data_IF_807179009732
#
_entry.id   IF_807179009732
#
_cell.length_a   1.000
_cell.length_b   1.000
_cell.length_c   1.000
_cell.angle_alpha   90.00
_cell.angle_beta   90.00
_cell.angle_gamma   90.00
#
_symmetry.space_group_name_H-M   'P 1'
#
loop_
_entity.id
_entity.type
_entity.pdbx_description
1 polymer ?
#
# COMPACT_ATOMS: atom_id res chain seq x y z
N UNK A 1 -26.34 16.34 9.17
CA UNK A 1 -26.17 14.84 9.13
C UNK A 1 -26.19 13.88 8.34
N UNK A 2 -24.93 13.45 8.02
CA UNK A 2 -24.39 12.24 6.99
C UNK A 2 -22.97 11.87 6.82
N UNK A 3 -22.67 11.52 8.25
CA UNK A 3 -21.19 10.96 8.26
C UNK A 3 -21.13 9.61 9.13
N UNK A 4 -22.17 8.83 9.23
CA UNK A 4 -22.22 7.36 9.51
C UNK A 4 -21.82 6.49 8.97
N UNK A 5 -21.83 6.65 6.78
CA UNK A 5 -22.06 5.54 6.05
C UNK A 5 -20.49 5.49 5.09
N UNK A 6 -19.50 6.18 5.58
CA UNK A 6 -18.26 5.99 4.19
C UNK A 6 -17.57 4.51 4.92
N UNK A 7 -17.88 4.25 6.15
CA UNK A 7 -17.19 2.76 7.16
C UNK A 7 -18.17 1.84 6.99
N UNK A 8 -19.22 1.94 6.23
CA UNK A 8 -19.93 0.70 6.01
C UNK A 8 -20.00 -0.01 5.46
N UNK A 9 -19.01 0.11 3.82
CA UNK A 9 -18.58 -0.49 2.89
C UNK A 9 -16.65 -1.36 3.08
N UNK A 10 -16.36 -0.71 4.24
CA UNK A 10 -15.38 -1.90 4.12
C UNK A 10 -14.89 -3.49 4.24
N UNK A 11 -14.38 -3.52 3.31
CA UNK A 11 -14.37 -5.08 3.18
C UNK A 11 -13.16 -6.05 3.93
N UNK A 12 -11.97 -5.06 4.18
CA UNK A 12 -11.26 -5.76 5.36
C UNK A 12 -10.72 -4.65 5.69
N UNK A 13 -10.88 -4.28 7.14
CA UNK A 13 -10.31 -3.02 8.14
C UNK A 13 -9.00 -3.28 8.81
N UNK A 14 -8.41 -3.09 9.52
CA UNK A 14 -7.65 -3.17 10.36
C UNK A 14 -7.94 -4.33 11.34
N UNK A 15 -7.14 -5.14 11.84
CA UNK A 15 -7.02 -5.99 12.67
C UNK A 15 -6.36 -5.36 13.78
N UNK A 16 -7.69 -4.63 14.54
CA UNK A 16 -6.68 -4.11 16.09
C UNK A 16 -7.42 -5.00 17.28
N UNK A 17 -7.72 -5.93 16.61
CA UNK A 17 -8.75 -7.07 18.04
C UNK A 17 -7.43 -8.22 18.02
N UNK A 18 -6.77 -8.10 16.80
CA UNK A 18 -5.69 -9.42 16.96
C UNK A 18 -4.72 -9.34 18.16
N UNK A 19 -4.76 -9.48 19.19
CA UNK A 19 -3.37 -9.15 19.83
C UNK A 19 -2.19 -9.99 19.64
N UNK A 20 -1.80 -10.82 19.02
CA UNK A 20 -1.16 -11.44 18.41
C UNK A 20 0.17 -9.99 17.77
N UNK A 21 -0.49 -9.06 17.24
CA UNK A 21 0.17 -8.27 16.33
C UNK A 21 0.78 -6.94 17.42
N UNK A 22 0.65 -6.99 18.47
CA UNK A 22 1.19 -6.23 19.67
C UNK A 22 1.63 -6.71 20.93
N UNK A 23 2.74 -6.44 21.09
CA UNK A 23 3.38 -6.58 22.60
C UNK A 23 2.84 -5.52 23.64
N UNK A 24 3.22 -5.89 24.83
CA UNK A 24 3.57 -4.98 26.10
C UNK A 24 4.61 -4.73 26.39
N UNK A 25 5.23 -3.79 26.52
CA UNK A 25 7.04 -3.14 26.95
C UNK A 25 6.77 -2.57 28.25
N UNK A 26 7.23 -2.44 29.14
CA UNK A 26 7.73 -1.46 30.57
C UNK A 26 8.69 -0.87 29.75
N UNK A 27 8.96 0.38 30.21
CA UNK A 27 10.14 1.54 29.65
C UNK A 27 9.60 2.55 31.06
N UNK A 28 10.77 3.44 31.06
CA UNK A 28 10.64 5.13 31.60
C UNK A 28 10.52 6.50 30.88
N UNK A 29 9.39 7.47 31.36
CA UNK A 29 9.10 8.52 30.50
C UNK A 29 10.29 9.32 30.94
N UNK A 30 9.68 11.00 29.81
CA UNK A 30 10.99 11.56 30.37
C UNK A 30 11.17 12.30 32.17
N UNK A 31 9.92 12.03 32.74
CA UNK A 31 9.82 12.10 34.29
C UNK A 31 10.82 11.36 35.15
N UNK A 32 11.18 9.93 34.15
CA UNK A 32 11.95 8.99 35.37
C UNK A 32 10.71 7.86 35.92
N UNK A 33 9.15 8.09 35.56
CA UNK A 33 8.45 7.22 35.53
C UNK A 33 8.01 5.68 34.91
N UNK A 34 8.01 4.70 35.78
CA UNK A 34 7.65 3.31 34.59
C UNK A 34 6.24 3.48 34.13
N UNK A 35 6.22 3.57 32.59
CA UNK A 35 5.84 3.49 31.57
C UNK A 35 5.50 2.13 30.88
N UNK A 36 3.76 1.49 30.89
CA UNK A 36 3.96 0.67 29.84
C UNK A 36 2.89 0.92 28.84
N UNK A 37 3.67 0.26 27.50
CA UNK A 37 3.64 0.61 25.84
C UNK A 37 2.72 -0.19 25.37
N UNK A 38 1.85 -0.60 24.58
CA UNK A 38 1.79 -1.55 23.17
C UNK A 38 2.75 -0.95 22.05
N UNK A 39 2.88 -1.96 21.86
CA UNK A 39 4.43 -1.83 20.75
C UNK A 39 3.84 -2.78 19.58
N UNK A 40 4.00 -2.44 18.48
CA UNK A 40 3.78 -3.78 17.18
C UNK A 40 4.96 -4.46 17.28
N UNK A 41 4.18 -5.22 16.60
CA UNK A 41 5.18 -7.07 16.41
C UNK A 41 5.64 -6.51 14.92
N UNK A 42 6.76 -7.11 14.56
CA UNK A 42 7.58 -7.38 13.32
C UNK A 42 8.12 -8.93 13.12
N UNK A 43 7.47 -9.50 12.87
CA UNK A 43 8.03 -11.12 12.03
C UNK A 43 8.40 -10.80 10.93
N UNK A 44 9.82 -11.66 10.40
CA UNK A 44 10.03 -12.31 9.49
C UNK A 44 8.84 -13.33 8.43
N UNK A 45 8.22 -12.89 7.63
CA UNK A 45 7.57 -13.89 6.61
C UNK A 45 8.78 -14.12 5.50
N UNK A 46 8.94 -15.30 5.09
CA UNK A 46 9.67 -16.01 3.64
C UNK A 46 8.56 -16.19 2.49
N UNK A 47 8.80 -15.37 1.23
CA UNK A 47 8.07 -15.66 0.30
C UNK A 47 8.59 -16.78 -0.69
N UNK A 48 8.05 -17.46 -1.02
CA UNK A 48 8.32 -18.59 -2.06
C UNK A 48 7.92 -18.73 -3.20
N UNK A 49 8.34 -18.79 -4.24
CA UNK A 49 7.60 -19.01 -5.70
C UNK A 49 7.88 -19.99 -6.22
N UNK A 50 7.67 -21.21 -6.25
CA UNK A 50 7.65 -22.74 -6.43
C UNK A 50 7.82 -23.25 -5.76
N UNK A 51 9.28 -23.54 -5.92
CA UNK A 51 10.39 -24.17 -5.20
C UNK A 51 11.57 -22.87 -4.71
N UNK A 52 10.98 -21.46 -4.68
CA UNK A 52 12.77 -20.76 -4.74
C UNK A 52 12.28 -20.14 -3.74
N UNK A 53 12.91 -20.12 -2.62
CA UNK A 53 12.76 -18.80 -2.14
C UNK A 53 13.15 -16.88 -2.57
N UNK A 54 12.46 -15.94 -2.63
CA UNK A 54 12.08 -15.18 -2.97
C UNK A 54 12.71 -13.99 -2.03
N UNK A 55 11.98 -13.93 -1.19
CA UNK A 55 12.70 -12.83 -0.03
C UNK A 55 12.14 -13.49 1.40
N UNK A 56 12.86 -12.80 2.17
CA UNK A 56 12.20 -12.90 3.33
C UNK A 56 12.05 -11.44 3.68
N UNK A 57 10.98 -10.87 4.23
CA UNK A 57 9.96 -9.49 4.24
C UNK A 57 9.69 -9.66 6.22
N UNK A 58 10.43 -8.40 6.75
CA UNK A 58 9.62 -7.98 7.89
C UNK A 58 8.23 -7.46 7.69
N UNK A 59 7.24 -7.76 8.22
CA UNK A 59 5.89 -7.61 8.53
C UNK A 59 5.29 -7.70 9.77
N UNK A 60 4.29 -7.41 10.30
CA UNK A 60 3.18 -7.51 11.55
C UNK A 60 2.88 -8.85 11.25
N UNK A 61 2.74 -9.63 10.05
CA UNK A 61 2.26 -11.37 10.13
C UNK A 61 0.99 -11.25 9.75
N UNK A 62 -0.14 -10.11 9.51
CA UNK A 62 -1.27 -10.15 8.96
C UNK A 62 -1.66 -10.29 7.80
N UNK A 63 -2.27 -10.83 7.28
CA UNK A 63 -3.12 -11.20 5.95
C UNK A 63 -1.35 -11.53 4.88
N UNK A 64 -0.87 -12.69 5.41
CA UNK A 64 0.39 -13.15 4.63
C UNK A 64 0.17 -13.52 3.60
N UNK A 65 -1.30 -14.36 2.99
CA UNK A 65 -1.09 -14.42 1.45
C UNK A 65 -1.23 -13.22 0.47
N UNK A 66 -2.06 -12.19 0.73
CA UNK A 66 -1.49 -11.31 0.25
C UNK A 66 -0.53 -10.19 -0.05
N UNK A 67 0.31 -10.55 1.09
CA UNK A 67 1.43 -10.01 1.11
C UNK A 67 2.51 -10.53 -0.35
N UNK A 68 2.45 -11.65 -0.03
CA UNK A 68 3.23 -12.51 -0.75
C UNK A 68 2.85 -12.50 -2.33
N UNK A 69 1.24 -12.70 -2.45
CA UNK A 69 0.84 -12.52 -3.83
C UNK A 69 1.05 -11.23 -4.59
N UNK A 70 1.04 -10.20 -3.41
CA UNK A 70 1.13 -8.64 -4.19
C UNK A 70 2.45 -8.10 -4.60
N UNK A 71 3.46 -8.95 -3.38
CA UNK A 71 5.09 -8.57 -3.96
C UNK A 71 5.23 -8.89 -5.13
N UNK A 72 5.13 -10.60 -5.57
CA UNK A 72 5.50 -11.26 -6.74
C UNK A 72 4.94 -10.42 -7.99
N UNK A 73 3.62 -10.29 -7.72
CA UNK A 73 3.00 -8.65 -8.57
C UNK A 73 3.68 -7.68 -9.11
N UNK A 74 4.19 -7.03 -7.63
CA UNK A 74 4.58 -5.52 -8.20
C UNK A 74 6.36 -5.63 -8.07
N UNK A 75 6.55 -7.16 -7.95
CA UNK A 75 8.05 -7.05 -9.03
C UNK A 75 8.14 -8.03 -9.97
N UNK A 76 6.93 -7.94 -10.77
CA UNK A 76 6.51 -8.79 -12.31
C UNK A 76 7.57 -9.85 -12.34
N UNK A 77 7.46 -10.92 -10.79
CA UNK A 77 7.70 -12.17 -10.75
C UNK A 77 6.79 -13.06 -11.29
N UNK A 78 5.53 -12.41 -10.89
CA UNK A 78 4.25 -13.43 -11.65
C UNK A 78 3.53 -12.44 -12.45
N UNK A 79 2.90 -12.51 -13.86
CA UNK A 79 2.33 -12.55 -15.13
C UNK A 79 0.94 -12.02 -14.77
N UNK A 80 0.34 -11.03 -15.14
CA UNK A 80 -1.36 -10.36 -15.14
C UNK A 80 -1.99 -12.00 -15.66
N UNK A 81 -1.51 -12.97 -16.47
CA UNK A 81 -2.30 -14.11 -17.39
C UNK A 81 -1.67 -15.26 -16.21
N UNK A 82 -0.52 -15.02 -15.56
CA UNK A 82 0.03 -16.22 -15.07
C UNK A 82 -1.29 -16.99 -13.99
N UNK A 83 -1.60 -18.24 -14.22
CA UNK A 83 -2.14 -18.88 -13.61
C UNK A 83 -1.71 -19.82 -12.13
N UNK A 84 -2.50 -18.87 -11.16
CA UNK A 84 -1.39 -19.79 -9.62
C UNK A 84 -2.63 -21.09 -9.63
N UNK A 85 -1.65 -21.54 -9.37
CA UNK A 85 -2.21 -23.40 -8.69
C UNK A 85 -2.53 -23.21 -7.28
N UNK A 86 -1.96 -22.62 -6.38
CA UNK A 86 -1.86 -22.56 -4.80
C UNK A 86 -1.46 -21.74 -4.60
N UNK A 87 -1.62 -21.13 -3.31
CA UNK A 87 -0.97 -20.23 -2.06
C UNK A 87 -1.43 -21.19 -0.27
N UNK A 88 -0.13 -21.71 -0.33
CA UNK A 88 -0.26 -22.03 0.72
C UNK A 88 0.87 -21.34 2.00
N UNK A 89 0.43 -21.51 3.36
CA UNK A 89 0.83 -20.41 4.48
C UNK A 89 1.01 -21.66 5.30
N UNK A 90 2.20 -21.70 5.85
CA UNK A 90 2.59 -22.10 7.31
C UNK A 90 2.87 -21.32 8.56
N UNK A 91 2.18 -21.47 9.16
CA UNK A 91 2.31 -20.31 10.14
C UNK A 91 3.43 -20.45 11.27
N UNK A 92 4.16 -21.89 11.51
CA UNK A 92 5.17 -22.22 12.27
C UNK A 92 6.60 -21.83 11.50
N UNK A 93 6.65 -21.99 10.67
CA UNK A 93 7.90 -21.31 10.03
C UNK A 93 7.88 -20.15 9.37
N UNK A 94 6.32 -19.45 9.46
CA UNK A 94 6.22 -18.10 9.03
C UNK A 94 6.64 -18.04 7.32
N UNK A 95 6.24 -19.13 6.51
CA UNK A 95 6.39 -19.25 5.47
C UNK A 95 5.00 -19.26 4.11
N UNK A 96 5.43 -18.54 3.61
CA UNK A 96 4.15 -18.55 1.84
C UNK A 96 4.83 -19.29 1.01
N UNK A 97 4.09 -19.84 0.17
CA UNK A 97 5.20 -20.72 -0.72
C UNK A 97 3.54 -20.62 -2.10
N UNK A 98 4.31 -19.61 -2.99
CA UNK A 98 2.80 -19.23 -4.28
C UNK A 98 3.45 -20.54 -5.21
N UNK A 99 2.34 -20.86 -5.33
CA UNK A 99 2.68 -22.11 -6.81
C UNK A 99 2.18 -21.62 -7.89
N UNK A 100 2.83 -21.58 -9.34
CA UNK A 100 2.63 -21.61 -10.59
C UNK A 100 2.50 -22.54 -11.69
N UNK A 101 1.85 -22.46 -12.74
CA UNK A 101 2.22 -23.53 -13.37
C UNK A 101 3.56 -23.38 -14.56
N UNK A 102 3.94 -22.55 -14.45
CA UNK A 102 5.30 -22.49 -15.34
C UNK A 102 6.23 -22.35 -14.25
N UNK A 103 7.81 -22.62 -14.51
CA UNK A 103 8.46 -22.40 -13.81
C UNK A 103 9.37 -20.88 -13.62
N UNK A 104 9.84 -20.38 -12.92
CA UNK A 104 10.18 -18.63 -13.14
C UNK A 104 11.49 -18.63 -13.24
N UNK A 105 11.99 -17.49 -14.19
CA UNK A 105 12.64 -16.74 -14.55
C UNK A 105 13.68 -16.09 -13.55
N UNK A 106 13.34 -16.67 -12.41
CA UNK A 106 13.80 -15.35 -11.21
C UNK A 106 15.23 -15.42 -10.91
N UNK A 107 16.05 -16.23 -11.29
CA UNK A 107 17.18 -16.14 -11.65
C UNK A 107 18.29 -15.03 -12.66
N UNK A 108 17.37 -15.07 -13.54
CA UNK A 108 18.02 -14.19 -14.48
C UNK A 108 17.28 -12.68 -14.13
N UNK A 109 16.53 -12.40 -13.14
CA UNK A 109 16.19 -11.06 -13.28
C UNK A 109 16.70 -10.80 -11.91
N UNK A 110 17.45 -11.52 -11.10
CA UNK A 110 17.80 -11.09 -9.73
C UNK A 110 19.45 -10.42 -10.54
N UNK A 111 19.96 -10.52 -11.56
CA UNK A 111 21.01 -9.68 -11.93
C UNK A 111 20.61 -8.31 -12.00
N UNK A 112 19.63 -8.05 -12.42
CA UNK A 112 19.62 -6.63 -12.49
C UNK A 112 18.87 -5.73 -10.77
N UNK A 113 19.22 -6.46 -9.71
CA UNK A 113 19.13 -6.05 -8.79
C UNK A 113 19.49 -4.60 -8.71
N UNK A 114 19.18 -3.36 -8.01
CA UNK A 114 19.23 -2.37 -7.38
C UNK A 114 18.39 -2.05 -6.03
N UNK A 115 19.72 -1.67 -5.15
CA UNK A 115 19.04 -1.43 -3.87
C UNK A 115 18.53 -0.17 -3.20
N UNK A 116 17.32 -0.05 -2.90
CA UNK A 116 16.41 0.70 -2.52
C UNK A 116 16.54 1.24 -1.45
N UNK A 117 16.63 2.77 -0.91
CA UNK A 117 16.46 3.18 0.29
C UNK A 117 14.92 3.02 1.37
N UNK A 118 15.26 1.75 2.17
CA UNK A 118 15.09 2.49 2.88
C UNK A 118 13.88 0.54 3.56
N UNK A 119 14.26 -0.26 2.71
CA UNK A 119 14.01 -2.20 2.82
C UNK A 119 14.98 -2.50 2.03
N UNK A 120 15.62 -3.55 2.85
CA UNK A 120 17.01 -4.22 3.07
C UNK A 120 16.39 -5.44 1.29
N UNK A 121 15.25 -5.29 1.01
CA UNK A 121 15.22 -6.03 -0.15
C UNK A 121 15.25 -5.25 -1.35
N UNK A 122 16.23 -5.65 -2.30
CA UNK A 122 16.69 -5.16 -3.39
C UNK A 122 15.30 -5.58 -3.90
N UNK A 123 14.90 -4.62 -5.01
CA UNK A 123 13.83 -4.73 -6.09
C UNK A 123 14.18 -4.64 -7.42
N UNK A 124 13.66 -5.56 -8.07
CA UNK A 124 14.22 -5.74 -9.64
C UNK A 124 13.75 -4.55 -10.47
N UNK A 125 14.40 -3.61 -9.83
CA UNK A 125 14.19 -1.95 -10.43
C UNK A 125 14.28 -1.91 -12.06
N UNK A 126 15.37 -2.95 -12.53
CA UNK A 126 15.76 -2.55 -14.10
C UNK A 126 14.47 -2.55 -14.56
N UNK A 127 13.96 -4.43 -14.38
CA UNK A 127 12.75 -4.74 -15.17
C UNK A 127 11.21 -3.60 -14.73
N UNK A 128 11.05 -3.20 -13.82
CA UNK A 128 9.76 -2.50 -13.65
C UNK A 128 10.20 -0.95 -14.44
N UNK A 129 11.63 -0.70 -14.05
CA UNK A 129 11.42 0.32 -14.75
C UNK A 129 11.48 0.61 -16.53
N UNK A 130 11.86 -0.30 -16.93
CA UNK A 130 10.87 -0.79 -18.48
C UNK A 130 9.86 -0.60 -18.67
N UNK A 131 9.42 -0.94 -17.89
CA UNK A 131 8.17 -1.43 -18.25
C UNK A 131 7.05 -0.31 -17.75
N UNK A 132 7.45 0.77 -17.05
CA UNK A 132 6.61 2.43 -16.23
C UNK A 132 6.16 2.84 -18.11
N UNK A 133 7.50 3.07 -18.63
CA UNK A 133 7.58 4.00 -19.82
C UNK A 133 6.00 3.55 -20.72
N UNK A 134 5.66 2.58 -20.70
CA UNK A 134 4.91 1.67 -21.84
C UNK A 134 3.44 1.73 -21.07
N UNK A 135 2.96 2.17 -19.71
CA UNK A 135 2.00 2.25 -18.78
C UNK A 135 1.73 3.93 -18.88
N UNK A 136 0.20 3.61 -19.43
CA UNK A 136 -0.57 5.19 -19.18
C UNK A 136 -2.19 4.57 -18.89
N UNK A 137 -1.80 4.89 -17.59
CA UNK A 137 -3.13 4.99 -16.56
C UNK A 137 -4.38 6.01 -17.30
N UNK A 138 -5.69 5.18 -16.98
CA UNK A 138 -6.58 6.08 -17.34
C UNK A 138 -6.95 6.70 -16.48
N UNK A 139 -7.98 8.09 -17.92
CA UNK A 139 -8.63 9.24 -17.09
C UNK A 139 -9.43 9.03 -15.93
N UNK A 140 -9.14 9.49 -14.34
CA UNK A 140 -9.83 9.37 -13.75
C UNK A 140 -10.16 10.93 -12.74
N UNK A 141 -10.87 11.15 -12.80
CA UNK A 141 -11.81 12.65 -12.33
C UNK A 141 -11.62 12.42 -10.96
N UNK A 142 -11.40 12.91 -10.23
CA UNK A 142 -11.15 13.50 -8.89
C UNK A 142 -12.32 14.37 -8.16
N UNK A 143 -12.97 14.50 -7.14
CA UNK A 143 -13.90 15.44 -6.37
C UNK A 143 -12.63 15.83 -5.21
N UNK A 144 -12.41 17.24 -5.40
CA UNK A 144 -11.93 17.39 -3.54
C UNK A 144 -12.73 17.20 -2.57
N UNK A 145 -14.39 17.17 -2.76
CA UNK A 145 -15.03 16.39 -1.81
C UNK A 145 -14.57 15.33 -1.29
N UNK A 146 -14.06 13.95 -2.17
CA UNK A 146 -13.70 13.32 -1.84
C UNK A 146 -12.24 12.79 -1.01
N UNK A 147 -11.49 13.51 -1.23
CA UNK A 147 -10.29 13.42 -0.81
C UNK A 147 -10.45 14.37 0.62
N UNK A 148 -11.18 14.72 0.96
CA UNK A 148 -11.18 15.52 2.59
C UNK A 148 -12.47 14.33 3.29
N UNK A 149 -13.83 13.79 2.44
CA UNK A 149 -14.28 12.98 3.08
C UNK A 149 -13.55 11.09 3.92
N UNK A 150 -12.32 11.19 2.94
CA UNK A 150 -11.59 9.71 2.74
C UNK A 150 -10.56 10.16 3.77
N UNK A 151 -9.80 11.22 3.79
CA UNK A 151 -8.88 11.74 4.57
C UNK A 151 -9.63 11.68 6.13
N UNK A 152 -11.05 12.32 6.89
CA UNK A 152 -11.49 12.23 7.44
C UNK A 152 -11.98 11.20 8.19
N UNK A 153 -12.77 10.11 6.87
CA UNK A 153 -13.03 8.46 7.72
C UNK A 153 -11.70 7.78 7.90
N UNK A 154 -10.64 8.16 7.37
CA UNK A 154 -9.53 7.58 7.96
C UNK A 154 -8.77 6.91 8.74
N UNK A 155 -8.85 9.17 8.90
CA UNK A 155 -7.95 9.68 10.50
C UNK A 155 -9.10 9.29 11.47
N UNK A 156 -10.33 9.07 11.56
CA UNK A 156 -11.23 8.44 12.82
C UNK A 156 -11.66 7.07 12.58
N UNK A 157 -10.85 6.19 11.56
CA UNK A 157 -11.02 4.58 11.48
C UNK A 157 -9.94 4.05 12.68
N UNK A 158 -10.70 3.27 13.60
CA UNK A 158 -9.80 2.86 14.47
C UNK A 158 -8.52 1.57 14.06
N UNK A 159 -7.40 1.83 14.26
CA UNK A 159 -6.55 1.33 13.50
C UNK A 159 -5.21 1.13 14.04
N UNK A 160 -4.67 0.23 13.98
CA UNK A 160 -3.01 -0.01 14.84
C UNK A 160 -1.65 1.17 14.43
N UNK A 161 -2.23 1.86 12.81
CA UNK A 161 -1.43 2.92 13.29
C UNK A 161 -1.94 4.17 14.01
N UNK A 162 -3.22 4.12 14.76
CA UNK A 162 -3.90 5.02 15.55
C UNK A 162 -3.59 4.77 16.80
N UNK A 163 -3.51 3.31 17.18
CA UNK A 163 -3.04 3.20 18.51
C UNK A 163 -1.97 3.16 19.26
N UNK A 164 -1.02 2.43 17.98
CA UNK A 164 0.56 1.95 18.54
C UNK A 164 1.36 3.08 17.95
N UNK A 165 0.91 3.26 16.64
CA UNK A 165 1.93 4.05 15.71
C UNK A 165 3.27 2.99 15.34
N UNK A 166 4.05 3.46 15.22
CA UNK A 166 5.33 2.48 14.37
C UNK A 166 5.16 2.27 12.96
N UNK A 167 3.64 2.13 12.42
CA UNK A 167 3.21 1.40 11.37
C UNK A 167 2.63 2.22 9.97
N UNK A 168 2.54 1.58 8.61
CA UNK A 168 1.91 2.45 7.88
C UNK A 168 0.63 2.19 7.56
N UNK A 169 -0.58 2.59 7.07
CA UNK A 169 -1.73 2.14 6.43
C UNK A 169 -1.55 2.57 5.07
N UNK A 170 -2.33 1.37 4.08
CA UNK A 170 -2.81 2.18 2.56
C UNK A 170 -4.30 1.38 2.42
N UNK A 171 -4.74 2.36 2.20
CA UNK A 171 -6.70 2.00 1.64
C UNK A 171 -6.81 2.58 0.29
N UNK A 172 -7.27 1.24 -0.15
CA UNK A 172 -7.95 1.44 -1.65
C UNK A 172 -9.44 1.96 -1.28
N UNK A 173 -9.52 2.72 -2.21
CA UNK A 173 -10.69 3.79 -1.96
C UNK A 173 -11.62 3.61 -3.47
N UNK A 174 -12.69 3.99 -3.64
CA UNK A 174 -13.60 4.31 -4.45
C UNK A 174 -14.74 5.56 -4.29
N UNK A 175 -14.58 6.31 -4.79
CA UNK A 175 -14.71 7.59 -4.96
C UNK A 175 -14.52 8.18 -3.42
N UNK A 176 -15.65 8.62 -2.50
CA UNK A 176 -15.30 8.40 -1.03
C UNK A 176 -15.10 7.42 -0.61
N UNK A 177 -14.96 6.02 -0.37
CA UNK A 177 -15.55 4.85 0.14
C UNK A 177 -14.36 4.43 0.02
N UNK A 178 -13.54 4.03 1.68
CA UNK A 178 -12.68 2.98 2.06
C UNK A 178 -12.99 1.85 1.31
N UNK A 179 -12.80 1.10 0.67
CA UNK A 179 -12.81 -0.53 0.54
C UNK A 179 -12.27 -1.57 1.33
N UNK A 180 -10.16 -1.22 1.22
CA UNK A 180 -9.58 -2.11 1.63
C UNK A 180 -8.71 -1.37 2.71
N UNK A 181 -8.28 -1.69 3.34
CA UNK A 181 -7.41 -1.16 4.61
C UNK A 181 -6.18 -1.63 5.23
N UNK A 182 -5.10 -1.82 4.70
CA UNK A 182 -4.04 -2.85 5.00
C UNK A 182 -3.34 -2.08 5.95
N UNK A 183 -2.46 -2.52 6.98
CA UNK A 183 -1.16 -1.81 7.89
C UNK A 183 -0.49 -3.00 7.57
N UNK A 184 1.02 -2.38 7.96
CA UNK A 184 1.86 -2.99 7.79
C UNK A 184 3.53 -1.98 8.59
N UNK A 185 4.33 -2.19 9.18
CA UNK A 185 5.63 -2.20 9.52
C UNK A 185 6.45 -1.34 8.27
N UNK A 186 6.29 -2.22 7.29
CA UNK A 186 7.00 -1.46 6.05
C UNK A 186 5.77 -0.50 4.77
N UNK A 187 5.61 0.57 4.84
CA UNK A 187 4.77 1.30 3.39
C UNK A 187 4.89 0.64 2.37
N UNK A 188 5.72 -0.30 1.77
CA UNK A 188 5.53 -1.19 0.89
C UNK A 188 5.14 -2.77 1.12
N UNK A 189 5.07 -2.84 1.99
CA UNK A 189 4.10 -3.95 2.28
C UNK A 189 2.44 -3.64 2.61
N UNK A 190 2.21 -2.70 2.76
CA UNK A 190 1.03 -2.86 2.57
C UNK A 190 0.17 -2.10 1.44
N UNK A 191 0.78 -2.27 0.46
CA UNK A 191 0.71 -1.52 -0.81
C UNK A 191 0.68 -3.24 -1.51
N UNK A 192 1.76 -4.19 -1.22
CA UNK A 192 1.70 -5.21 -1.51
C UNK A 192 0.60 -6.15 -0.96
N UNK A 193 0.14 -5.84 0.13
CA UNK A 193 -1.26 -6.54 0.51
C UNK A 193 -2.42 -6.07 -0.35
N UNK A 194 -2.54 -4.91 -0.23
CA UNK A 194 -3.72 -4.50 -1.22
C UNK A 194 -3.46 -4.74 -2.52
N UNK A 195 -2.27 -4.80 -3.43
CA UNK A 195 -2.17 -5.55 -5.20
C UNK A 195 -2.43 -7.12 -4.69
N UNK A 196 -2.00 -7.62 -3.95
CA UNK A 196 -2.57 -8.66 -3.98
C UNK A 196 -3.90 -9.36 -3.46
N UNK A 197 -5.02 -8.75 -2.89
CA UNK A 197 -6.01 -8.71 -2.87
C UNK A 197 -6.75 -8.21 -3.91
N UNK A 198 -6.32 -7.12 -4.72
CA UNK A 198 -6.84 -6.65 -6.04
C UNK A 198 -6.52 -8.53 -7.26
N UNK A 199 -5.37 -8.42 -7.09
CA UNK A 199 -5.02 -9.67 -8.23
C UNK A 199 -5.94 -10.76 -7.73
N UNK A 200 -6.46 -11.11 -6.72
CA UNK A 200 -7.14 -12.20 -5.53
C UNK A 200 -8.74 -12.21 -6.20
N UNK A 201 -8.59 -10.90 -6.02
CA UNK A 201 -10.46 -10.35 -6.26
C UNK A 201 -10.44 -9.87 -7.61
N UNK A 202 -9.78 -10.30 -8.26
CA UNK A 202 -10.33 -9.88 -9.94
C UNK A 202 -11.26 -8.46 -9.79
N UNK A 203 -10.62 -7.31 -8.65
CA UNK A 203 -11.50 -6.35 -8.38
C UNK A 203 -10.42 -5.17 -9.88
N UNK A 204 -11.20 -4.34 -10.61
CA UNK A 204 -10.95 -3.41 -11.27
C UNK A 204 -10.46 -2.34 -10.67
N UNK A 205 -9.28 -2.19 -11.22
CA UNK A 205 -8.64 -0.72 -10.71
C UNK A 205 -8.94 0.73 -10.97
N UNK A 206 -9.44 0.78 -12.27
CA UNK A 206 -9.02 1.73 -12.91
C UNK A 206 -10.02 3.17 -12.69
N UNK A 207 -10.63 3.39 -11.39
CA UNK A 207 -12.19 3.90 -10.83
C UNK A 207 -11.34 3.99 -9.36
N UNK A 208 -10.09 3.42 -9.10
CA UNK A 208 -10.11 3.24 -7.26
C UNK A 208 -9.10 4.68 -7.24
N UNK A 209 -8.82 4.98 -6.09
CA UNK A 209 -8.15 5.82 -5.33
C UNK A 209 -6.77 4.67 -4.87
N UNK A 210 -5.58 4.92 -4.50
CA UNK A 210 -4.89 4.60 -2.92
C UNK A 210 -4.52 5.58 -2.37
N UNK A 211 -5.02 5.69 -0.89
CA UNK A 211 -4.19 6.39 -0.12
C UNK A 211 -3.57 5.63 0.58
N UNK A 212 -2.74 6.25 1.16
CA UNK A 212 -0.98 5.68 2.28
C UNK A 212 -0.57 6.54 2.53
N UNK A 213 -0.34 6.01 4.41
CA UNK A 213 0.26 7.04 4.94
C UNK A 213 1.45 7.61 4.63
N UNK A 214 2.32 6.64 3.85
CA UNK A 214 4.09 6.99 3.32
C UNK A 214 4.04 7.95 2.85
N UNK A 215 5.81 8.30 2.57
CA UNK A 215 6.16 8.60 1.67
C UNK A 215 5.58 8.30 0.04
N UNK A 216 5.42 9.60 -1.09
CA UNK A 216 5.27 9.48 -2.26
C UNK A 216 6.39 9.22 -2.80
N UNK A 217 7.22 8.10 -2.70
CA UNK A 217 8.53 7.50 -3.60
C UNK A 217 8.53 6.85 -4.72
N UNK A 218 9.63 7.35 -5.73
CA UNK A 218 9.42 6.40 -7.02
C UNK A 218 8.94 5.13 -6.75
N UNK A 219 9.33 4.15 -5.90
CA UNK A 219 8.81 2.83 -6.20
C UNK A 219 7.25 2.79 -5.71
N UNK A 220 6.50 3.74 -4.53
CA UNK A 220 5.55 3.61 -4.36
C UNK A 220 4.37 3.98 -5.94
N UNK A 221 5.01 5.10 -6.74
CA UNK A 221 4.77 5.06 -7.56
C UNK A 221 4.25 4.29 -8.84
N UNK A 222 5.60 2.81 -8.84
CA UNK A 222 5.79 2.26 -9.99
C UNK A 222 4.92 1.00 -9.38
N UNK A 223 4.74 0.75 -7.97
CA UNK A 223 3.80 0.12 -7.58
C UNK A 223 2.20 0.16 -8.24
N UNK A 224 1.69 1.33 -7.60
CA UNK A 224 0.68 2.12 -7.53
C UNK A 224 0.47 1.85 -9.55
N UNK A 225 0.72 2.32 -10.02
CA UNK A 225 0.90 1.95 -11.55
C UNK A 225 0.85 0.62 -12.36
N UNK A 226 1.48 -0.11 -11.75
CA UNK A 226 1.35 -1.29 -11.78
C UNK A 226 0.32 -2.48 -11.60
N UNK A 227 -0.55 -1.68 -10.37
CA UNK A 227 -1.72 -2.05 -9.89
C UNK A 227 -2.66 -1.86 -11.26
N UNK A 228 -2.71 -1.01 -11.75
CA UNK A 228 -2.90 -0.39 -13.01
C UNK A 228 -4.25 0.95 -11.97
N UNK A 229 -4.14 1.55 -11.15
CA UNK A 229 -4.51 3.01 -10.15
C UNK A 229 -4.41 4.10 -10.34
N UNK A 230 -4.90 4.51 -10.98
CA UNK A 230 -4.92 6.07 -11.77
C UNK A 230 -4.44 7.31 -10.69
N UNK A 231 -4.95 6.51 -8.96
CA UNK A 231 -5.08 7.75 -8.27
C UNK A 231 -3.99 7.43 -7.16
N UNK A 232 -3.20 7.94 -7.05
CA UNK A 232 -2.21 8.05 -5.39
C UNK A 232 -1.85 9.23 -4.61
N UNK A 233 -2.81 9.12 -3.46
CA UNK A 233 -2.90 9.89 -2.53
C UNK A 233 -2.31 9.55 -1.11
N UNK A 234 -1.43 10.70 -0.42
CA UNK A 234 -1.03 10.41 0.39
C UNK A 234 -0.79 11.68 1.52
N UNK A 235 -1.18 11.45 2.92
CA UNK A 235 -0.50 12.26 4.28
C UNK A 235 1.11 13.24 4.29
N UNK A 236 1.27 12.44 3.71
CA UNK A 236 2.76 12.75 3.63
C UNK A 236 3.51 13.18 2.45
N UNK A 237 5.07 13.38 1.91
CA UNK A 237 5.29 14.06 1.15
C UNK A 237 6.04 13.48 -0.24
N UNK A 238 6.67 13.81 -1.34
CA UNK A 238 6.89 13.48 -2.52
C UNK A 238 8.44 13.13 -2.67
N UNK A 239 8.81 12.59 -3.26
CA UNK A 239 10.04 12.87 -4.21
C UNK A 239 10.08 13.62 -5.40
N UNK A 240 11.13 13.67 -5.96
CA UNK A 240 11.50 14.58 -7.25
C UNK A 240 10.65 13.29 -8.60
N UNK A 241 11.59 12.22 -8.22
CA UNK A 241 11.72 11.08 -8.94
C UNK A 241 10.34 10.67 -9.46
N UNK A 242 9.24 10.03 -7.94
CA UNK A 242 8.23 9.64 -7.69
C UNK A 242 7.24 11.12 -9.00
N UNK A 243 7.42 12.07 -9.01
CA UNK A 243 6.64 13.10 -9.40
C UNK A 243 6.86 13.04 -10.82
N UNK A 244 7.98 12.55 -11.59
CA UNK A 244 8.57 12.32 -12.58
C UNK A 244 7.46 11.12 -13.59
N UNK A 245 7.67 10.34 -12.45
CA UNK A 245 7.19 8.82 -12.89
C UNK A 245 5.45 9.26 -12.92
N UNK A 246 5.23 9.93 -11.99
CA UNK A 246 3.59 10.10 -11.67
C UNK A 246 2.79 10.48 -12.93
N UNK A 247 3.92 11.90 -13.64
CA UNK A 247 3.66 12.64 -15.21
C UNK A 247 3.70 11.38 -16.08
N UNK A 248 4.55 10.54 -16.08
CA UNK A 248 4.79 9.97 -17.26
C UNK A 248 4.06 9.41 -17.45
N UNK A 249 3.31 8.45 -16.31
CA UNK A 249 2.44 7.35 -16.53
C UNK A 249 0.88 7.63 -16.68
N UNK A 250 0.46 9.24 -16.21
CA UNK A 250 -0.45 10.00 -16.65
C UNK A 250 -1.12 9.63 -15.09
N UNK A 251 -0.89 9.03 -14.29
CA UNK A 251 -0.95 9.31 -12.30
C UNK A 251 -1.18 10.57 -11.96
N UNK A 252 -2.63 10.61 -11.47
CA UNK A 252 -2.76 11.64 -10.83
C UNK A 252 -2.37 10.99 -8.96
N UNK A 253 -1.16 12.60 -8.85
CA UNK A 253 -0.39 12.56 -7.41
C UNK A 253 -0.80 13.20 -6.46
N UNK A 254 -0.82 13.35 -5.51
CA UNK A 254 -1.94 14.08 -4.40
C UNK A 254 -1.00 13.76 -3.25
N UNK A 255 -0.04 14.59 -2.81
CA UNK A 255 0.40 14.63 -1.28
C UNK A 255 0.08 15.55 -0.04
N UNK A 256 0.73 15.36 0.89
CA UNK A 256 0.33 16.45 2.10
C UNK A 256 -0.75 16.52 2.35
N UNK A 257 -2.23 16.09 2.09
CA UNK A 257 -3.47 15.73 2.45
C UNK A 257 -3.64 15.68 3.99
N UNK A 258 -3.84 16.76 4.60
CA UNK A 258 -4.21 17.35 6.15
C UNK A 258 -5.15 18.02 6.06
N UNK A 259 -6.36 17.30 6.68
CA UNK A 259 -7.82 18.06 6.65
C UNK A 259 -8.59 18.02 4.89
N UNK A 260 -8.52 19.99 5.18
CA UNK A 260 -9.06 20.26 3.80
C UNK A 260 -7.88 21.06 3.01
N UNK A 261 -6.75 20.60 3.44
CA UNK A 261 -5.23 21.26 2.69
C UNK A 261 -4.51 19.98 2.25
N UNK A 262 -3.72 19.81 0.64
CA UNK A 262 -3.12 18.58 -0.06
C UNK A 262 -2.21 19.50 -1.31
N UNK A 263 -1.33 19.14 -1.80
CA UNK A 263 -1.09 19.77 -2.96
C UNK A 263 -0.99 18.65 -4.13
N UNK A 264 -1.35 18.80 -5.35
CA UNK A 264 -1.59 18.13 -6.64
C UNK A 264 -0.25 18.28 -6.91
N UNK A 265 0.94 17.13 -7.83
CA UNK A 265 1.77 17.40 -8.46
C UNK A 265 2.04 16.93 -9.58
N UNK A 266 1.13 16.04 -10.11
CA UNK A 266 0.39 15.89 -11.52
C UNK A 266 -0.90 15.06 -11.77
N UNK A 267 -1.33 15.74 -12.91
CA UNK A 267 -3.31 15.57 -13.11
C UNK A 267 -4.02 16.21 -12.34
N UNK A 268 -3.51 17.76 -12.30
CA UNK A 268 -4.04 18.59 -11.41
C UNK A 268 -5.48 18.62 -12.78
N UNK A 269 -5.30 18.80 -13.78
CA UNK A 269 -6.40 19.47 -14.80
C UNK A 269 -7.55 17.86 -14.36
N UNK A 270 -7.19 16.81 -13.66
CA UNK A 270 -8.46 15.81 -13.18
C UNK A 270 -8.96 16.15 -11.78
N UNK A 271 -8.70 16.69 -11.38
CA UNK A 271 -9.39 17.70 -10.13
C UNK A 271 -10.78 17.97 -10.23
N UNK A 272 -11.86 18.09 -9.80
CA UNK A 272 -12.92 18.45 -9.66
C UNK A 272 -13.33 19.19 -8.33
N UNK A 273 -12.99 20.19 -8.53
CA UNK A 273 -13.48 21.48 -7.50
C UNK A 273 -14.80 22.26 -7.03
N UNK A 274 -15.58 20.57 -6.42
CA UNK A 274 -17.07 20.80 -6.41
C UNK A 274 -17.31 21.44 -4.57
N UNK A 275 -16.61 21.81 -3.97
CA UNK A 275 -16.37 22.31 -2.36
C UNK A 275 -16.12 23.57 -2.85
N UNK A 276 -16.94 24.72 -2.04
CA UNK A 276 -16.83 26.05 -1.80
C UNK A 276 -15.41 26.57 -0.96
N UNK A 277 -14.25 26.78 -1.38
CA UNK A 277 -12.85 26.75 -0.43
C UNK A 277 -13.10 27.76 0.49
N UNK A 278 -14.07 28.99 0.29
CA UNK A 278 -14.25 29.70 0.70
C UNK A 278 -14.79 29.88 1.92
N UNK A 279 -15.67 28.77 2.05
CA UNK A 279 -16.91 28.68 3.74
C UNK A 279 -15.60 27.83 4.62
N UNK A 280 -15.59 29.19 5.38
CA UNK A 280 -15.08 28.57 6.49
C UNK A 280 -15.59 28.14 7.75
N UNK A 281 -15.50 26.88 7.71
CA UNK A 281 -16.58 26.19 8.68
C UNK A 281 -15.33 25.11 9.39
#
# INVERSE_FOLDING_TARGET
MSNKNNLSNIIIGPNIDDKSLVSKVTGKDHLGQTSELEVIEERPLSIYLNSQEIVTAMTIGDHPKYLALGFLKNQKLIKDNEKITGIDYDDETRTVIVRTEKESNYEQKIKKKIRTSGCAVGTVFGDMMESIEEIVLPESRIKISWLYDLAKAINQMNSLYLEVGAIHGTVLCREDKALVYMEDVGRHNAVDKVAGWLFTTKTTPDDKILYTTGRLTSEMVVKCANMGIPALVSRSGFTAWGVELAKLTNMTLIGRLRGKRFVCLSGENRLVYDVDINNKD
#
